data_IF_833734409795
#
_entry.id   IF_833734409795
#
_cell.length_a   1.000
_cell.length_b   1.000
_cell.length_c   1.000
_cell.angle_alpha   90.00
_cell.angle_beta   90.00
_cell.angle_gamma   90.00
#
_symmetry.space_group_name_H-M   'P 1'
#
loop_
_entity.id
_entity.type
_entity.pdbx_description
1 polymer ?
#
# COMPACT_ATOMS: atom_id res chain seq x y z
N UNK A 1 11.76 14.47 2.30
CA UNK A 1 11.01 14.13 0.90
C UNK A 1 9.49 13.65 0.71
N UNK A 2 8.77 14.49 0.17
CA UNK A 2 7.44 13.81 0.31
C UNK A 2 7.17 12.26 -0.71
N UNK A 3 7.06 11.25 0.17
CA UNK A 3 7.03 9.79 -0.25
C UNK A 3 5.60 9.54 -1.06
N UNK A 4 6.03 9.24 -2.67
CA UNK A 4 4.44 8.52 -3.13
C UNK A 4 4.30 6.72 -2.99
N UNK A 5 3.61 5.92 -2.49
CA UNK A 5 3.96 4.33 -2.08
C UNK A 5 2.69 3.94 -3.26
N UNK A 6 2.76 3.06 -4.08
CA UNK A 6 1.66 2.66 -4.46
C UNK A 6 2.04 1.13 -4.84
N UNK A 7 0.69 0.35 -4.46
CA UNK A 7 0.87 -1.39 -4.51
C UNK A 7 -0.27 -1.90 -5.47
N UNK A 8 0.40 -2.75 -6.55
CA UNK A 8 -0.35 -2.91 -7.81
C UNK A 8 -0.66 -4.82 -7.36
N UNK A 9 -1.95 -4.52 -6.91
CA UNK A 9 -2.55 -6.14 -6.45
C UNK A 9 -3.30 -7.10 -7.33
N UNK A 10 -3.66 -6.74 -8.73
CA UNK A 10 -3.78 -7.59 -10.43
C UNK A 10 -3.33 -7.14 -11.02
N UNK A 11 -3.38 -8.39 -11.96
CA UNK A 11 -2.35 -8.31 -13.64
C UNK A 11 -2.92 -7.21 -13.99
N UNK A 12 -4.02 -6.56 -13.88
CA UNK A 12 -4.88 -5.05 -14.68
C UNK A 12 -5.00 -4.22 -13.80
N UNK A 13 -4.16 -3.97 -12.80
CA UNK A 13 -3.74 -2.46 -11.75
C UNK A 13 -3.06 -2.03 -12.63
N UNK A 14 -3.23 -0.63 -12.87
CA UNK A 14 -2.68 0.61 -13.18
C UNK A 14 -2.60 1.59 -12.03
N UNK A 15 -1.60 2.35 -11.60
CA UNK A 15 -0.94 3.77 -11.40
C UNK A 15 -0.32 4.11 -12.19
N UNK A 16 -1.32 5.74 -12.25
CA UNK A 16 -0.85 7.11 -12.96
C UNK A 16 -0.38 7.84 -11.94
N UNK A 17 0.60 8.24 -11.65
CA UNK A 17 0.85 9.58 -10.44
C UNK A 17 1.55 10.55 -11.07
N UNK A 18 1.27 11.44 -10.76
CA UNK A 18 1.60 13.41 -11.49
C UNK A 18 1.97 14.28 -10.11
N UNK A 19 3.48 14.36 -9.87
CA UNK A 19 3.91 14.87 -9.31
C UNK A 19 4.07 16.51 -9.54
N UNK A 20 3.27 17.46 -8.68
CA UNK A 20 3.32 18.96 -8.94
C UNK A 20 3.90 19.81 -7.19
N UNK A 21 4.91 20.15 -7.79
CA UNK A 21 6.46 20.95 -7.02
C UNK A 21 6.50 22.62 -7.33
N UNK A 22 5.50 23.22 -6.15
CA UNK A 22 5.95 24.94 -6.77
C UNK A 22 6.44 25.16 -5.48
N UNK A 23 7.99 26.30 -5.53
CA UNK A 23 8.78 26.97 -4.44
C UNK A 23 9.14 28.12 -4.86
N UNK A 24 8.28 28.81 -4.43
CA UNK A 24 8.67 30.54 -3.66
C UNK A 24 9.99 30.95 -3.17
N UNK A 25 10.67 30.19 -2.53
CA UNK A 25 12.15 30.65 -2.16
C UNK A 25 13.19 30.04 -2.47
N UNK A 26 14.09 30.68 -2.43
CA UNK A 26 15.27 30.65 -3.48
C UNK A 26 16.41 30.05 -2.84
N UNK A 27 16.24 29.50 -1.50
CA UNK A 27 17.08 28.50 -1.02
C UNK A 27 16.68 27.23 -0.48
N UNK A 28 15.58 26.95 -0.86
CA UNK A 28 14.62 25.73 -0.46
C UNK A 28 15.24 24.52 -1.22
N UNK A 29 15.60 23.28 0.01
CA UNK A 29 15.76 22.06 -0.58
C UNK A 29 14.73 21.22 -0.75
N UNK A 30 14.26 20.92 -1.63
CA UNK A 30 12.93 19.87 -2.24
C UNK A 30 12.99 18.54 -2.56
N UNK A 31 12.88 17.65 -2.02
CA UNK A 31 12.94 16.21 -2.75
C UNK A 31 11.38 15.06 -2.16
N UNK A 32 11.52 14.47 -3.57
CA UNK A 32 10.24 13.72 -4.01
C UNK A 32 10.31 12.30 -4.23
N UNK A 33 9.83 11.38 -3.80
CA UNK A 33 10.24 9.79 -3.69
C UNK A 33 8.90 9.52 -4.05
N UNK A 34 8.98 8.35 -5.36
CA UNK A 34 8.01 7.39 -5.62
C UNK A 34 8.18 6.22 -5.64
N UNK A 35 7.41 5.28 -5.36
CA UNK A 35 7.67 3.80 -4.93
C UNK A 35 6.53 2.85 -5.52
N UNK A 36 6.81 2.23 -6.87
CA UNK A 36 5.36 1.23 -6.80
C UNK A 36 5.87 0.11 -7.09
N UNK A 37 5.46 -1.05 -6.14
CA UNK A 37 5.27 -2.12 -5.83
C UNK A 37 4.03 -2.99 -6.64
N UNK A 38 4.07 -4.30 -6.92
CA UNK A 38 3.72 -4.78 -7.49
C UNK A 38 3.16 -6.30 -6.28
N UNK A 39 2.25 -6.71 -6.16
CA UNK A 39 2.19 -8.28 -5.52
C UNK A 39 2.48 -9.19 -6.24
N UNK A 40 3.78 -10.08 -5.97
CA UNK A 40 4.48 -10.92 -6.53
C UNK A 40 3.82 -12.33 -6.27
N UNK A 41 3.52 -12.97 -7.53
CA UNK A 41 2.93 -14.31 -7.18
C UNK A 41 3.76 -14.92 -6.31
N UNK A 42 4.96 -15.26 -6.33
CA UNK A 42 6.39 -15.48 -5.77
C UNK A 42 5.64 -15.40 -4.09
N UNK A 43 5.45 -14.33 -3.74
CA UNK A 43 5.35 -14.00 -2.44
C UNK A 43 3.66 -14.32 -2.07
N UNK A 44 2.66 -14.64 -2.77
CA UNK A 44 1.65 -15.15 -2.51
C UNK A 44 1.94 -16.83 -2.05
N UNK A 45 2.38 -16.96 -3.30
CA UNK A 45 2.66 -18.60 -3.25
C UNK A 45 3.29 -19.18 -1.65
N UNK A 46 4.82 -18.49 -1.61
CA UNK A 46 5.15 -18.49 -0.07
C UNK A 46 4.35 -18.43 0.96
N UNK A 47 3.75 -17.36 1.27
CA UNK A 47 2.20 -17.76 2.26
C UNK A 47 1.25 -18.56 2.28
N UNK A 48 0.81 -19.19 0.81
CA UNK A 48 0.13 -20.11 0.69
C UNK A 48 0.95 -21.33 1.05
N UNK A 49 2.19 -21.66 1.14
CA UNK A 49 2.96 -22.98 1.30
C UNK A 49 2.79 -22.82 2.79
N UNK A 50 2.86 -21.85 3.33
CA UNK A 50 2.24 -21.65 5.04
C UNK A 50 1.03 -21.94 5.22
N UNK A 51 0.67 -22.12 4.72
CA UNK A 51 -1.48 -22.97 4.87
C UNK A 51 -2.36 -21.20 5.13
N UNK A 52 -2.09 -20.62 4.74
CA UNK A 52 -2.77 -19.17 4.17
C UNK A 52 -3.34 -19.44 3.01
N UNK A 53 -4.78 -19.13 2.78
CA UNK A 53 -5.54 -18.68 1.59
C UNK A 53 -5.33 -17.89 0.82
N UNK A 54 -5.05 -17.61 -0.38
CA UNK A 54 -4.55 -16.53 -1.40
C UNK A 54 -5.36 -15.72 -0.99
N UNK A 55 -6.84 -15.16 -0.44
CA UNK A 55 -7.25 -13.78 0.25
C UNK A 55 -6.40 -13.62 1.65
N UNK A 56 -6.07 -14.27 2.24
CA UNK A 56 -5.47 -13.90 3.25
C UNK A 56 -4.33 -13.55 3.01
N UNK A 57 -3.50 -14.29 2.46
CA UNK A 57 -1.84 -14.32 1.84
C UNK A 57 -2.01 -12.84 1.34
N UNK A 58 -2.95 -12.00 0.16
CA UNK A 58 -3.05 -10.86 -0.17
C UNK A 58 -3.45 -9.82 1.28
N UNK A 59 -4.02 -10.29 1.96
CA UNK A 59 -4.53 -9.32 2.92
C UNK A 59 -3.10 -9.57 3.66
N UNK A 60 -2.64 -9.92 4.06
CA UNK A 60 -1.15 -9.73 5.56
C UNK A 60 -0.16 -8.69 4.47
N UNK A 61 -0.05 -9.02 3.00
CA UNK A 61 0.42 -8.26 2.10
C UNK A 61 0.59 -6.75 1.95
N UNK A 62 -0.66 -6.58 1.68
CA UNK A 62 -1.20 -5.04 1.76
C UNK A 62 -1.13 -4.62 3.09
N UNK A 63 -1.54 -5.16 4.12
CA UNK A 63 -1.26 -5.10 5.98
C UNK A 63 -0.30 -4.48 6.22
N UNK A 64 0.60 -5.41 5.80
CA UNK A 64 2.34 -5.13 6.34
C UNK A 64 2.91 -3.68 4.93
N UNK A 65 1.75 -3.43 3.90
CA UNK A 65 2.46 -2.04 2.87
C UNK A 65 2.19 -0.95 3.93
N UNK A 66 1.01 -0.70 4.34
CA UNK A 66 0.25 -0.01 4.59
C UNK A 66 0.53 -0.24 6.12
N UNK A 67 1.41 -0.42 7.11
CA UNK A 67 1.97 -0.73 8.54
C UNK A 67 2.54 0.66 8.66
N UNK A 68 3.48 1.83 7.89
CA UNK A 68 4.30 2.91 8.49
C UNK A 68 3.22 3.97 8.46
N UNK A 69 2.09 3.27 7.67
CA UNK A 69 0.91 4.49 7.93
C UNK A 69 0.09 4.78 8.89
N UNK A 70 -0.01 3.09 9.20
CA UNK A 70 -0.92 2.92 10.41
C UNK A 70 -0.41 3.47 12.21
N UNK A 71 1.10 3.15 11.96
CA UNK A 71 1.57 3.44 13.02
C UNK A 71 1.70 4.99 13.19
N UNK A 72 1.38 6.20 12.15
CA UNK A 72 1.25 7.47 12.54
C UNK A 72 -0.19 8.00 12.74
N UNK A 73 -1.08 7.27 12.58
CA UNK A 73 -2.59 7.74 13.35
C UNK A 73 -2.99 7.15 14.83
N UNK A 74 -3.68 7.94 15.37
CA UNK A 74 -4.21 7.90 16.28
C UNK A 74 -4.70 6.45 16.20
N UNK A 75 -4.62 5.70 17.50
CA UNK A 75 -5.01 4.40 17.67
C UNK A 75 -6.55 3.83 17.27
N UNK A 76 -7.60 4.88 17.38
CA UNK A 76 -8.98 4.89 17.00
C UNK A 76 -9.62 4.82 15.37
N UNK A 77 -8.33 5.61 14.75
CA UNK A 77 -8.56 5.83 13.58
C UNK A 77 -8.07 4.46 12.59
N UNK A 78 -6.57 4.22 13.32
CA UNK A 78 -5.87 2.87 13.15
C UNK A 78 -6.92 1.84 12.53
N UNK A 79 -7.63 1.50 13.78
CA UNK A 79 -8.75 0.07 13.99
C UNK A 79 -9.70 0.47 12.70
N UNK A 80 -10.26 0.89 12.59
CA UNK A 80 -10.95 1.88 11.84
C UNK A 80 -10.47 1.54 10.46
N UNK A 81 -9.63 2.08 9.96
CA UNK A 81 -8.44 1.71 8.71
C UNK A 81 -8.69 0.37 8.23
N UNK A 82 -8.24 -0.51 9.57
CA UNK A 82 -7.72 -1.97 8.96
C UNK A 82 -9.02 -1.89 8.66
N UNK A 83 -10.12 -2.29 9.48
CA UNK A 83 -11.51 -2.66 8.85
C UNK A 83 -12.11 -2.68 7.55
N UNK A 84 -11.80 -1.22 7.09
CA UNK A 84 -12.22 -0.42 5.76
C UNK A 84 -11.03 -1.28 4.55
N UNK A 85 -10.03 -1.95 4.95
CA UNK A 85 -9.06 -2.25 4.48
C UNK A 85 -9.47 -4.23 4.18
N UNK A 86 -9.77 -4.62 4.90
CA UNK A 86 -10.29 -6.20 5.11
C UNK A 86 -11.74 -6.14 4.27
N UNK A 87 -12.90 -5.10 4.33
CA UNK A 87 -13.83 -4.80 3.45
C UNK A 87 -13.48 -4.57 1.88
N UNK A 88 -13.03 -4.25 1.33
CA UNK A 88 -12.61 -3.55 0.27
C UNK A 88 -11.54 -5.22 -0.48
N UNK A 89 -10.80 -5.52 0.21
CA UNK A 89 -9.93 -7.01 0.10
C UNK A 89 -11.04 -7.79 0.21
N UNK A 90 -12.24 -8.19 0.59
CA UNK A 90 -13.27 -9.18 0.26
C UNK A 90 -13.70 -8.91 -1.20
N UNK A 91 -14.62 -7.54 -1.42
CA UNK A 91 -14.92 -7.44 -2.42
C UNK A 91 -14.00 -7.57 -3.67
N UNK A 92 -12.54 -7.33 -3.57
CA UNK A 92 -12.00 -7.01 -4.94
C UNK A 92 -11.17 -8.18 -5.26
N UNK A 93 -11.35 -9.48 -4.53
CA UNK A 93 -11.07 -10.54 -4.84
C UNK A 93 -12.14 -11.38 -5.58
N UNK A 94 -12.81 -11.14 -6.67
CA UNK A 94 -13.97 -11.57 -7.32
C UNK A 94 -14.17 -11.26 -8.88
#
# INVERSE_FOLDING_TARGET
ALPIYALLINKTSKTDTYPYIEIEDQTATVGHEASVGKIGEDQIFYLMSRGLKEAEAKAMIVQGFIEPFTKQLPMEYALELNRLIQLEMEGSVG
#
